data_IF_720331992173
#
_entry.id   IF_720331992173
#
_cell.length_a   1.000
_cell.length_b   1.000
_cell.length_c   1.000
_cell.angle_alpha   90.00
_cell.angle_beta   90.00
_cell.angle_gamma   90.00
#
_symmetry.space_group_name_H-M   'P 1'
#
loop_
_entity.id
_entity.type
_entity.pdbx_description
1 polymer ?
#
# COMPACT_ATOMS: atom_id res chain seq x y z
N UNK A 1 2.36 -24.73 1.43
CA UNK A 1 3.61 -24.34 0.36
C UNK A 1 3.03 -23.52 -0.77
N UNK A 2 3.43 -22.43 -1.39
CA UNK A 2 3.35 -21.42 -2.39
C UNK A 2 3.65 -20.88 -3.48
N UNK A 3 3.37 -20.86 -4.61
CA UNK A 3 3.21 -20.54 -5.92
C UNK A 3 3.50 -19.19 -6.03
N UNK A 4 4.63 -18.62 -6.78
CA UNK A 4 4.15 -17.43 -7.05
C UNK A 4 3.85 -16.94 -8.88
N UNK A 5 3.15 -16.00 -8.94
CA UNK A 5 2.12 -15.60 -10.52
C UNK A 5 2.29 -14.15 -10.86
N UNK A 6 3.07 -13.61 -11.92
CA UNK A 6 3.25 -12.54 -11.99
C UNK A 6 2.23 -12.30 -13.15
N UNK A 7 1.29 -11.14 -12.87
CA UNK A 7 0.39 -10.57 -13.54
C UNK A 7 0.72 -8.96 -14.07
N UNK A 8 0.56 -9.00 -15.51
CA UNK A 8 0.48 -7.88 -16.13
C UNK A 8 -1.15 -7.51 -17.03
N UNK A 9 -1.60 -7.72 -16.95
CA UNK A 9 -3.13 -8.29 -17.12
C UNK A 9 -4.38 -7.94 -15.92
N UNK A 10 -5.51 -7.46 -15.93
CA UNK A 10 -6.42 -7.77 -14.76
C UNK A 10 -6.70 -9.29 -14.07
N UNK A 11 -6.85 -9.53 -12.90
CA UNK A 11 -6.77 -10.95 -12.70
C UNK A 11 -8.03 -11.48 -13.31
N UNK A 12 -8.32 -13.22 -12.89
CA UNK A 12 -9.83 -13.23 -12.76
C UNK A 12 -10.91 -13.25 -11.68
N UNK A 13 -11.91 -12.72 -11.92
CA UNK A 13 -12.77 -11.96 -10.85
C UNK A 13 -12.56 -12.77 -9.49
N UNK A 14 -12.64 -14.03 -9.47
CA UNK A 14 -12.48 -14.63 -8.50
C UNK A 14 -11.16 -14.36 -7.22
N UNK A 15 -9.59 -14.20 -8.14
CA UNK A 15 -8.51 -14.08 -7.19
C UNK A 15 -8.69 -12.59 -7.59
N UNK A 16 -9.32 -11.55 -8.10
CA UNK A 16 -9.31 -10.11 -7.83
C UNK A 16 -10.33 -9.84 -6.80
N UNK A 17 -11.35 -10.46 -6.47
CA UNK A 17 -12.15 -10.23 -5.61
C UNK A 17 -11.38 -10.11 -3.68
N UNK A 18 -10.49 -11.58 -3.69
CA UNK A 18 -9.69 -12.25 -2.51
C UNK A 18 -8.48 -11.41 -2.38
N UNK A 19 -8.21 -10.78 -3.59
CA UNK A 19 -6.90 -9.18 -3.75
C UNK A 19 -7.89 -8.03 -2.82
N UNK A 20 -8.95 -7.38 -3.68
CA UNK A 20 -9.29 -6.50 -2.31
C UNK A 20 -10.07 -6.89 -1.09
N UNK A 21 -10.51 -8.15 -1.10
CA UNK A 21 -10.44 -8.51 0.39
C UNK A 21 -9.67 -8.74 1.22
N UNK A 22 -8.76 -9.13 1.06
CA UNK A 22 -7.15 -8.91 1.62
C UNK A 22 -6.13 -7.28 1.69
N UNK A 23 -7.13 -6.38 0.92
CA UNK A 23 -7.07 -5.19 1.14
C UNK A 23 -7.53 -4.42 2.34
N UNK A 24 -8.67 -4.81 2.40
CA UNK A 24 -10.04 -4.56 3.41
C UNK A 24 -9.31 -4.77 4.72
N UNK A 25 -8.82 -6.53 4.56
CA UNK A 25 -8.47 -6.92 5.83
C UNK A 25 -7.31 -6.44 6.30
N UNK A 26 -6.39 -5.82 5.58
CA UNK A 26 -5.08 -5.53 6.09
C UNK A 26 -4.87 -4.03 6.14
N UNK A 27 -6.06 -3.56 5.91
CA UNK A 27 -6.42 -1.57 6.26
C UNK A 27 -5.13 -1.40 6.52
N UNK A 28 -5.74 -1.28 8.06
CA UNK A 28 -4.89 -0.67 9.48
C UNK A 28 -2.93 -0.92 9.10
N UNK A 29 -2.62 -2.02 7.96
CA UNK A 29 -0.93 -2.12 8.12
C UNK A 29 -0.94 -2.01 6.64
N UNK A 30 -1.24 -1.70 5.61
CA UNK A 30 -1.11 -1.21 4.31
C UNK A 30 -1.54 0.16 3.56
N UNK A 31 -2.46 0.84 4.73
CA UNK A 31 -2.96 1.96 4.45
C UNK A 31 -2.10 3.27 4.84
N UNK A 32 -2.17 4.27 3.77
CA UNK A 32 -1.38 5.52 3.72
C UNK A 32 -1.71 6.31 5.21
N UNK A 33 -3.22 6.22 5.34
CA UNK A 33 -4.02 6.34 6.54
C UNK A 33 -4.26 5.21 7.44
N UNK A 34 -3.20 4.79 8.56
CA UNK A 34 -3.92 3.24 9.09
C UNK A 34 -4.52 3.91 9.96
N UNK A 35 -5.64 4.07 10.50
CA UNK A 35 -6.54 4.29 10.93
C UNK A 35 -7.17 2.92 11.45
N UNK A 36 -7.44 2.42 12.61
CA UNK A 36 -8.54 1.61 13.27
C UNK A 36 -9.49 1.38 13.47
N UNK A 37 -10.49 0.39 13.99
CA UNK A 37 -11.95 0.83 14.05
C UNK A 37 -12.58 1.30 14.36
N UNK A 38 -11.54 1.90 15.34
CA UNK A 38 -11.74 2.52 16.75
C UNK A 38 -12.32 3.89 16.31
N UNK A 39 -12.10 3.83 14.88
CA UNK A 39 -11.79 5.10 14.55
C UNK A 39 -13.51 5.39 13.79
N UNK A 40 -14.32 6.10 13.93
CA UNK A 40 -15.23 6.46 13.26
C UNK A 40 -15.69 6.91 11.61
N UNK A 41 -14.30 7.45 11.15
CA UNK A 41 -14.07 7.04 10.13
C UNK A 41 -13.11 6.04 9.06
N UNK A 42 -13.03 5.28 10.15
CA UNK A 42 -12.42 3.82 9.43
C UNK A 42 -13.23 2.93 8.13
N UNK A 43 -14.29 2.82 8.34
CA UNK A 43 -14.99 2.51 6.90
C UNK A 43 -15.01 3.40 5.73
N UNK A 44 -14.78 4.51 5.79
CA UNK A 44 -14.89 5.57 4.73
C UNK A 44 -13.18 5.54 4.15
N UNK A 45 -11.98 5.28 4.77
CA UNK A 45 -11.22 4.60 4.33
C UNK A 45 -10.87 3.62 3.74
N UNK A 46 -11.48 2.72 4.30
CA UNK A 46 -11.75 1.38 3.96
C UNK A 46 -11.79 0.92 2.92
N UNK A 47 -13.10 1.71 2.36
CA UNK A 47 -13.58 2.01 0.84
C UNK A 47 -12.89 2.62 0.12
N UNK A 48 -12.28 3.99 0.54
CA UNK A 48 -10.96 4.74 -0.20
C UNK A 48 -10.08 3.69 -0.98
N UNK A 49 -9.40 3.11 0.05
CA UNK A 49 -8.31 2.30 -0.31
C UNK A 49 -8.50 0.90 -1.33
N UNK A 50 -9.84 0.47 -0.90
CA UNK A 50 -10.52 -0.64 -1.80
C UNK A 50 -10.84 -0.14 -3.53
N UNK A 51 -11.36 0.81 -3.56
CA UNK A 51 -11.14 1.42 -4.79
C UNK A 51 -10.40 1.57 -5.20
N UNK A 52 -9.38 2.04 -4.61
CA UNK A 52 -7.93 2.70 -5.20
C UNK A 52 -7.39 1.55 -6.08
N UNK A 53 -7.72 0.55 -5.52
CA UNK A 53 -6.72 -0.86 -5.43
C UNK A 53 -7.53 -1.13 -6.97
N UNK A 54 -8.75 -1.68 -6.80
CA UNK A 54 -10.12 -1.82 -7.94
C UNK A 54 -9.52 -0.69 -8.93
N UNK A 55 -9.15 0.48 -8.76
CA UNK A 55 -8.84 1.16 -10.44
C UNK A 55 -7.32 0.97 -10.91
N UNK A 56 -6.43 0.42 -10.33
CA UNK A 56 -5.51 -0.06 -10.36
C UNK A 56 -5.59 -1.62 -11.18
N UNK A 57 -5.83 -2.48 -10.19
CA UNK A 57 -6.10 -3.84 -11.23
C UNK A 57 -7.10 -3.52 -12.32
N UNK A 58 -7.78 -2.26 -12.76
CA UNK A 58 -9.16 -2.27 -13.69
C UNK A 58 -8.04 -1.39 -14.65
N UNK A 59 -6.92 -1.15 -14.35
CA UNK A 59 -6.36 -0.13 -15.45
C UNK A 59 -4.88 -0.62 -15.67
N UNK A 60 -4.73 -2.17 -15.29
CA UNK A 60 -3.50 -3.11 -15.59
C UNK A 60 -3.89 -3.06 -17.23
N UNK A 61 -4.91 -3.55 -17.65
CA UNK A 61 -5.07 -3.83 -19.50
C UNK A 61 -4.75 -2.17 -20.44
N UNK A 62 -4.27 -1.18 -19.88
CA UNK A 62 -4.48 -0.10 -20.54
C UNK A 62 -3.23 -0.04 -22.08
N UNK A 63 -2.49 -0.58 -21.54
CA UNK A 63 -1.26 -0.84 -22.73
C UNK A 63 -0.53 0.77 -22.85
N UNK A 64 -0.86 1.21 -21.33
CA UNK A 64 -0.01 2.11 -20.73
C UNK A 64 1.50 1.76 -20.59
N UNK A 65 2.75 2.15 -20.77
CA UNK A 65 4.17 2.43 -19.91
C UNK A 65 3.75 2.50 -18.72
N UNK A 66 3.72 2.17 -17.73
CA UNK A 66 3.51 2.13 -16.06
C UNK A 66 2.65 1.86 -15.65
N UNK A 67 1.72 0.87 -16.26
CA UNK A 67 0.40 0.18 -15.90
C UNK A 67 0.69 -0.84 -14.86
N UNK A 68 -0.20 -0.44 -13.66
CA UNK A 68 0.11 -1.57 -12.24
C UNK A 68 0.14 -2.96 -12.93
N UNK A 69 1.17 -3.54 -11.97
CA UNK A 69 1.93 -5.10 -11.82
C UNK A 69 1.21 -6.11 -10.70
N UNK A 70 1.07 -7.09 -10.65
CA UNK A 70 0.68 -7.86 -9.70
C UNK A 70 1.17 -8.94 -9.57
N UNK A 71 1.66 -8.83 -8.39
CA UNK A 71 2.61 -10.40 -8.03
C UNK A 71 1.34 -11.15 -6.95
N UNK A 72 0.77 -12.21 -7.23
CA UNK A 72 0.08 -13.11 -6.25
C UNK A 72 0.79 -14.35 -6.03
N UNK A 73 0.80 -14.82 -4.38
CA UNK A 73 1.07 -15.73 -3.92
C UNK A 73 0.05 -16.40 -3.62
N UNK A 74 -0.10 -17.74 -4.40
CA UNK A 74 -1.15 -18.76 -4.58
C UNK A 74 -0.56 -19.98 -3.22
N UNK A 75 -1.90 -20.67 -3.16
CA UNK A 75 -1.82 -22.04 -2.60
C UNK A 75 -1.31 -22.99 -3.23
N UNK A 76 -0.42 -23.93 -2.86
CA UNK A 76 0.15 -24.58 -4.06
C UNK A 76 -1.13 -26.09 -4.22
N UNK A 77 -1.61 -25.92 -2.95
CA UNK A 77 -2.54 -27.39 -3.22
C UNK A 77 -4.26 -26.87 -4.08
N UNK A 78 -4.35 -25.66 -3.61
CA UNK A 78 -5.81 -24.56 -4.11
C UNK A 78 -5.13 -23.39 -4.90
N UNK A 79 -4.56 -23.13 -5.63
CA UNK A 79 -4.08 -22.25 -6.73
C UNK A 79 -5.21 -21.32 -7.10
N UNK A 80 -6.25 -21.35 -6.48
CA UNK A 80 -7.24 -20.52 -6.51
C UNK A 80 -7.57 -19.64 -5.28
N UNK A 81 -6.32 -20.29 -4.20
CA UNK A 81 -6.32 -19.18 -3.10
C UNK A 81 -5.32 -18.25 -2.85
N UNK A 82 -5.72 -17.21 -2.86
CA UNK A 82 -4.79 -15.94 -2.72
C UNK A 82 -4.15 -15.97 -1.21
N UNK A 83 -3.22 -16.19 -0.79
CA UNK A 83 -2.08 -16.23 0.39
C UNK A 83 -1.75 -14.49 0.43
N UNK A 84 -1.20 -13.92 -0.12
CA UNK A 84 -0.75 -12.57 -0.76
C UNK A 84 -0.41 -12.11 -2.11
N UNK A 85 -0.61 -10.99 -1.94
CA UNK A 85 -0.28 -10.18 -3.25
C UNK A 85 0.98 -9.00 -3.08
N UNK A 86 1.58 -8.34 -4.20
CA UNK A 86 2.67 -7.31 -4.06
C UNK A 86 1.55 -6.27 -5.74
N UNK A 87 1.45 -5.22 -5.16
CA UNK A 87 0.77 -4.37 -6.25
C UNK A 87 2.16 -3.60 -6.86
N UNK A 88 2.48 -3.56 -7.99
CA UNK A 88 3.64 -2.61 -8.23
C UNK A 88 3.33 -1.78 -9.40
N UNK A 89 4.29 -0.45 -9.44
CA UNK A 89 4.29 0.32 -10.54
C UNK A 89 5.40 0.43 -11.28
N UNK A 90 5.21 -0.08 -12.02
CA UNK A 90 6.76 0.29 -13.04
C UNK A 90 6.87 1.84 -13.51
N UNK A 91 8.37 2.30 -13.75
CA UNK A 91 8.36 3.50 -14.53
C UNK A 91 8.37 3.63 -15.75
N UNK A 92 7.98 4.43 -16.14
CA UNK A 92 7.45 4.70 -17.57
C UNK A 92 8.69 4.98 -18.70
N UNK A 93 9.75 5.28 -17.90
CA UNK A 93 10.87 6.01 -18.78
C UNK A 93 12.01 5.67 -17.82
N UNK A 94 12.24 4.91 -16.74
CA UNK A 94 13.20 3.98 -16.10
C UNK A 94 12.49 2.42 -16.02
N UNK A 95 13.24 1.84 -16.93
CA UNK A 95 13.61 -0.26 -17.50
C UNK A 95 14.11 -0.65 -16.11
N UNK A 96 14.28 0.21 -15.13
CA UNK A 96 15.03 -0.74 -13.84
C UNK A 96 13.73 0.00 -12.68
N UNK A 97 13.05 0.95 -12.44
CA UNK A 97 12.70 1.30 -11.26
C UNK A 97 11.10 1.00 -11.47
N UNK A 98 10.63 0.68 -9.95
CA UNK A 98 9.43 0.61 -9.52
C UNK A 98 9.18 1.37 -8.24
N UNK A 99 7.99 1.52 -7.88
CA UNK A 99 7.36 1.79 -6.88
C UNK A 99 5.92 0.33 -6.86
N UNK A 100 6.55 0.20 -4.82
CA UNK A 100 5.45 -0.67 -4.55
C UNK A 100 4.61 0.24 -3.62
N UNK A 101 3.29 0.19 -3.66
CA UNK A 101 2.41 0.86 -2.95
C UNK A 101 1.64 -0.27 -2.32
N UNK A 102 1.33 -1.25 -2.64
CA UNK A 102 0.76 -2.35 -1.90
C UNK A 102 1.03 -3.53 -1.56
N UNK A 103 1.61 -4.42 -0.50
CA UNK A 103 1.92 -5.24 -0.48
C UNK A 103 1.19 -6.10 0.96
N UNK A 104 0.85 -7.07 1.16
CA UNK A 104 -0.08 -7.98 1.98
C UNK A 104 -0.18 -9.44 1.74
N UNK A 105 0.03 -9.65 2.61
CA UNK A 105 -0.27 -11.64 3.32
C UNK A 105 -1.35 -11.54 4.34
N UNK A 106 -2.00 -12.60 3.91
CA UNK A 106 -2.94 -13.38 4.82
C UNK A 106 -2.57 -13.44 6.21
N UNK A 107 -3.79 -13.08 7.06
CA UNK A 107 -3.26 -12.87 8.23
C UNK A 107 -2.75 -14.09 8.89
N UNK A 108 -3.64 -15.52 8.80
CA UNK A 108 -3.22 -17.12 8.84
C UNK A 108 -1.63 -17.24 8.61
N UNK A 109 -1.12 -16.85 7.26
CA UNK A 109 -0.29 -17.38 6.40
C UNK A 109 0.95 -16.30 6.53
N UNK A 110 0.86 -15.39 7.62
CA UNK A 110 1.98 -14.31 8.43
C UNK A 110 3.17 -14.99 8.41
N UNK A 111 4.66 -14.97 8.53
CA UNK A 111 5.67 -15.84 9.36
C UNK A 111 6.29 -17.18 8.54
N UNK A 112 5.57 -16.98 7.30
CA UNK A 112 6.04 -18.10 6.22
C UNK A 112 6.64 -17.68 5.21
N UNK A 113 7.33 -16.43 5.05
CA UNK A 113 8.48 -15.93 4.36
C UNK A 113 7.59 -15.39 2.96
N UNK A 114 6.43 -15.23 2.99
CA UNK A 114 5.44 -15.08 1.57
C UNK A 114 5.83 -13.56 1.32
N UNK A 115 5.47 -12.74 2.42
CA UNK A 115 6.08 -11.25 1.88
C UNK A 115 7.53 -11.00 1.47
N UNK A 116 8.56 -11.47 2.10
CA UNK A 116 9.83 -12.03 1.36
C UNK A 116 10.31 -12.17 0.00
N UNK A 117 9.44 -13.50 0.04
CA UNK A 117 9.59 -13.76 -1.65
C UNK A 117 9.00 -12.88 -2.68
N UNK A 118 7.11 -11.96 -2.39
CA UNK A 118 6.61 -11.63 -3.17
C UNK A 118 7.85 -10.14 -3.45
N UNK A 119 7.87 -9.56 -2.28
CA UNK A 119 8.91 -8.57 -2.62
C UNK A 119 10.34 -8.24 -3.41
N UNK A 120 10.56 -9.56 -3.50
CA UNK A 120 12.32 -10.61 -3.89
C UNK A 120 11.40 -10.67 -5.41
N UNK A 121 10.13 -11.39 -5.90
CA UNK A 121 9.73 -11.37 -6.76
C UNK A 121 9.48 -9.64 -7.81
N UNK A 122 8.73 -9.11 -6.55
CA UNK A 122 9.08 -7.53 -7.40
C UNK A 122 10.45 -7.29 -7.95
N UNK A 123 11.61 -7.46 -7.28
CA UNK A 123 13.17 -6.52 -7.41
C UNK A 123 13.98 -7.54 -8.65
N UNK A 124 13.19 -8.44 -8.37
CA UNK A 124 13.84 -9.55 -9.68
C UNK A 124 13.38 -9.12 -11.14
N UNK A 125 12.23 -8.10 -10.62
CA UNK A 125 12.23 -7.73 -12.86
C UNK A 125 12.35 -6.31 -12.58
N UNK A 126 12.48 -5.55 -11.43
CA UNK A 126 12.71 -3.95 -11.27
C UNK A 126 13.82 -3.83 -10.27
N UNK A 127 14.84 -3.74 -10.33
CA UNK A 127 15.94 -3.63 -9.44
C UNK A 127 15.82 -2.64 -8.30
N UNK A 128 15.64 -1.21 -9.44
CA UNK A 128 15.06 -0.31 -8.40
C UNK A 128 13.73 -0.07 -7.71
N UNK A 129 13.38 -0.67 -6.69
CA UNK A 129 12.93 -0.67 -6.15
C UNK A 129 12.33 0.83 -4.97
N UNK A 130 11.29 0.82 -5.53
CA UNK A 130 10.90 1.72 -3.97
C UNK A 130 9.75 1.88 -3.04
N UNK A 131 9.75 2.04 -1.52
CA UNK A 131 8.20 2.02 -1.21
C UNK A 131 8.40 2.52 -0.18
N UNK A 132 7.00 3.14 0.33
CA UNK A 132 6.59 3.91 1.25
C UNK A 132 6.33 3.38 2.42
N UNK A 133 6.69 3.17 3.64
CA UNK A 133 6.04 2.58 5.21
C UNK A 133 5.83 3.24 6.46
N UNK A 134 5.35 3.43 7.04
CA UNK A 134 5.13 3.74 8.75
C UNK A 134 6.63 3.56 9.55
N UNK A 135 7.41 4.32 10.02
CA UNK A 135 8.30 4.18 11.02
C UNK A 135 8.83 2.66 11.39
N UNK A 136 7.27 2.17 11.86
CA UNK A 136 7.74 0.80 12.80
C UNK A 136 7.75 -0.75 11.61
N UNK A 137 7.44 -0.02 10.62
CA UNK A 137 7.75 -1.28 9.59
C UNK A 137 9.12 -1.50 9.28
N UNK A 138 9.69 0.07 8.76
CA UNK A 138 10.48 0.43 8.48
C UNK A 138 12.07 -1.46 8.78
N UNK A 139 12.19 -1.59 9.43
CA UNK A 139 12.83 -2.57 10.16
C UNK A 139 12.85 -4.03 9.22
N UNK A 140 11.86 -4.03 8.85
CA UNK A 140 11.33 -5.14 8.44
C UNK A 140 11.29 -5.54 7.17
N UNK A 141 11.50 -4.08 6.48
CA UNK A 141 12.01 -3.98 5.05
C UNK A 141 13.74 -3.67 4.64
N UNK A 142 13.68 -3.47 5.86
CA UNK A 142 15.25 -3.17 5.91
C UNK A 142 15.67 -4.41 6.07
N UNK A 143 15.68 -5.55 7.02
CA UNK A 143 15.69 -6.76 6.34
C UNK A 143 15.59 -7.63 5.28
N UNK A 144 14.90 -7.16 4.63
CA UNK A 144 14.56 -7.46 3.15
C UNK A 144 16.26 -7.44 1.81
N UNK A 145 16.55 -6.15 2.23
CA UNK A 145 17.75 -5.17 2.17
C UNK A 145 17.27 -4.09 1.34
N UNK A 146 16.07 -3.45 1.62
CA UNK A 146 15.85 -2.18 1.18
C UNK A 146 16.52 -1.30 2.52
N UNK A 147 16.65 -0.10 2.44
CA UNK A 147 17.29 1.26 2.44
C UNK A 147 16.47 2.19 3.08
N UNK A 148 16.78 3.28 4.18
CA UNK A 148 15.50 4.03 4.54
C UNK A 148 16.56 5.35 3.41
N UNK A 149 15.67 5.88 2.98
CA UNK A 149 16.18 7.26 2.37
C UNK A 149 15.62 8.38 2.76
N UNK A 150 14.55 8.35 3.11
CA UNK A 150 13.71 9.87 3.40
C UNK A 150 12.31 9.74 4.23
N UNK A 151 12.22 10.85 4.92
CA UNK A 151 10.87 10.94 5.66
C UNK A 151 9.74 11.42 4.36
N UNK A 152 8.43 11.18 4.44
CA UNK A 152 7.77 11.41 3.33
C UNK A 152 6.41 11.20 4.26
N UNK A 153 5.64 12.61 4.68
CA UNK A 153 4.62 13.30 5.41
C UNK A 153 4.74 11.78 6.76
N UNK A 154 3.92 10.95 7.03
CA UNK A 154 3.74 9.94 7.80
C UNK A 154 4.83 8.80 7.32
N UNK A 155 5.22 9.12 6.82
CA UNK A 155 5.49 7.30 6.09
C UNK A 155 7.59 7.67 5.97
N UNK A 156 8.01 6.49 6.14
CA UNK A 156 9.61 6.34 5.24
C UNK A 156 9.58 5.74 4.41
N UNK A 157 10.14 6.78 3.43
CA UNK A 157 11.02 6.03 1.97
C UNK A 157 11.85 5.20 2.17
N UNK A 158 11.64 3.83 1.43
CA UNK A 158 13.27 2.43 1.81
C UNK A 158 12.97 2.70 -0.04
N UNK A 159 14.42 2.17 -0.06
CA UNK A 159 14.90 1.79 -1.71
C UNK A 159 15.94 0.93 -1.01
N UNK A 160 15.55 0.26 -3.00
CA UNK A 160 17.15 -0.96 -2.78
C UNK A 160 18.27 -0.26 -3.09
N UNK A 161 18.22 0.88 -3.55
CA UNK A 161 19.26 2.08 -4.17
C UNK A 161 19.59 2.93 -2.79
N UNK A 162 20.46 3.78 -2.74
CA UNK A 162 20.91 4.81 -2.09
C UNK A 162 19.98 6.01 -2.55
N UNK A 163 19.16 5.88 -3.64
CA UNK A 163 18.75 7.37 -4.46
C UNK A 163 17.57 7.10 -4.54
N UNK A 164 16.52 7.54 -5.15
CA UNK A 164 15.70 8.05 -5.88
C UNK A 164 15.98 7.20 -7.47
N UNK A 165 14.74 7.09 -8.01
CA UNK A 165 14.61 7.06 -9.70
C UNK A 165 13.98 8.87 -10.33
N UNK A 166 14.41 9.10 -11.34
CA UNK A 166 13.74 10.18 -11.47
C UNK A 166 12.43 10.48 -12.49
N UNK A 167 12.33 8.80 -12.18
CA UNK A 167 11.22 8.37 -13.53
C UNK A 167 10.31 7.99 -13.14
N UNK A 168 9.37 8.53 -14.06
CA UNK A 168 7.59 9.09 -13.71
C UNK A 168 7.27 7.30 -12.90
N UNK A 169 5.85 7.29 -12.15
CA UNK A 169 5.06 6.41 -11.53
C UNK A 169 3.80 6.83 -12.12
N UNK A 170 2.52 6.37 -12.41
CA UNK A 170 1.21 6.08 -12.48
C UNK A 170 0.44 5.98 -11.44
N UNK A 171 1.04 7.28 -10.14
CA UNK A 171 0.18 6.71 -8.91
C UNK A 171 -1.24 7.23 -9.47
N UNK A 172 -2.22 6.36 -8.50
CA UNK A 172 -3.52 7.20 -8.74
C UNK A 172 -3.82 8.66 -8.15
N UNK A 173 -4.52 9.69 -8.46
CA UNK A 173 -5.42 10.47 -8.52
C UNK A 173 -6.23 10.29 -7.61
N UNK A 174 -6.21 10.49 -6.13
CA UNK A 174 -7.73 10.26 -5.16
C UNK A 174 -8.52 10.86 -4.91
N UNK A 175 -8.46 12.61 -5.34
CA UNK A 175 -9.24 13.65 -5.28
C UNK A 175 -10.67 13.26 -5.76
N UNK A 176 -10.62 12.82 -7.04
CA UNK A 176 -11.59 12.09 -7.81
C UNK A 176 -12.38 11.08 -6.80
N UNK A 177 -11.95 10.31 -6.38
CA UNK A 177 -12.54 9.09 -5.08
C UNK A 177 -13.09 9.84 -4.39
N UNK A 178 -12.40 11.04 -3.78
CA UNK A 178 -13.45 11.83 -2.62
C UNK A 178 -14.27 12.36 -2.37
N UNK A 179 -14.33 13.26 -4.14
CA UNK A 179 -15.51 13.61 -4.45
C UNK A 179 -16.38 13.03 -5.13
N UNK A 180 -16.58 11.62 -5.28
CA UNK A 180 -17.48 10.33 -6.01
C UNK A 180 -18.78 10.45 -4.61
N UNK A 181 -19.65 9.88 -5.37
CA UNK A 181 -21.29 10.54 -4.77
C UNK A 181 -21.27 9.11 -3.93
N UNK A 182 -20.83 8.12 -3.67
CA UNK A 182 -20.49 6.93 -2.93
C UNK A 182 -19.56 7.65 -1.24
N UNK A 183 -18.60 8.17 -1.75
CA UNK A 183 -17.82 8.65 -0.45
C UNK A 183 -18.32 9.43 0.21
N UNK A 184 -19.28 10.34 -0.31
CA UNK A 184 -20.19 11.64 0.00
C UNK A 184 -21.11 10.44 0.88
N UNK A 185 -21.98 9.55 0.00
CA UNK A 185 -23.12 8.37 1.13
C UNK A 185 -22.50 7.97 2.41
N UNK A 186 -21.22 7.57 1.78
CA UNK A 186 -20.97 7.31 3.46
C UNK A 186 -20.13 7.68 4.69
N UNK A 187 -19.90 9.51 4.28
CA UNK A 187 -19.70 10.22 4.84
C UNK A 187 -21.06 10.81 6.14
N UNK A 188 -22.18 11.21 4.75
CA UNK A 188 -22.98 11.22 5.52
C UNK A 188 -23.82 10.56 6.29
N UNK A 189 -23.82 9.04 5.69
CA UNK A 189 -24.31 8.17 6.96
C UNK A 189 -23.27 7.74 8.14
N UNK A 190 -22.03 7.76 8.02
CA UNK A 190 -21.23 7.68 9.61
C UNK A 190 -21.72 9.23 9.97
N UNK A 191 -21.92 10.80 9.82
CA UNK A 191 -22.47 11.67 10.41
C UNK A 191 -23.85 11.16 11.08
N UNK A 192 -24.75 10.93 10.42
CA UNK A 192 -26.08 10.46 10.95
C UNK A 192 -26.19 9.25 12.05
N UNK A 193 -24.86 8.23 11.84
CA UNK A 193 -25.00 7.19 13.21
C UNK A 193 -24.05 7.83 14.33
N UNK A 194 -22.99 8.25 14.14
CA UNK A 194 -22.17 8.88 15.10
C UNK A 194 -22.49 10.10 15.80
N UNK A 195 -23.21 11.09 15.04
CA UNK A 195 -23.47 12.62 14.88
C UNK A 195 -22.30 13.67 14.57
N UNK A 196 -22.61 14.85 14.39
CA UNK A 196 -21.23 15.47 14.17
C UNK A 196 -19.78 15.88 14.84
N UNK A 197 -20.50 15.90 16.14
CA UNK A 197 -19.12 15.72 16.67
C UNK A 197 -18.56 15.02 16.96
N UNK A 198 -18.79 13.59 17.20
CA UNK A 198 -18.24 12.27 16.68
C UNK A 198 -17.21 12.52 15.68
N UNK A 199 -17.73 12.87 14.39
CA UNK A 199 -17.35 12.61 13.44
C UNK A 199 -15.76 14.10 13.25
N UNK A 200 -16.36 15.66 13.74
CA UNK A 200 -14.80 15.94 13.82
C UNK A 200 -14.12 15.47 14.89
N UNK A 201 -14.60 15.18 16.06
CA UNK A 201 -13.12 14.20 16.78
C UNK A 201 -12.70 13.16 16.22
N UNK A 202 -13.21 12.50 15.34
CA UNK A 202 -12.79 11.49 14.47
C UNK A 202 -11.72 11.84 13.52
N UNK A 203 -12.08 13.01 12.74
CA UNK A 203 -10.90 13.97 11.84
C UNK A 203 -9.75 14.25 13.02
N UNK A 204 -10.17 15.29 14.72
CA UNK A 204 -8.68 15.71 14.81
C UNK A 204 -8.04 14.21 15.19
N UNK A 205 -8.83 13.15 15.78
CA UNK A 205 -7.83 11.83 15.79
C UNK A 205 -7.38 11.10 14.71
N UNK A 206 -7.41 11.20 13.58
CA UNK A 206 -6.86 10.71 12.20
C UNK A 206 -5.38 12.03 12.63
N UNK A 207 -5.85 13.02 12.22
CA UNK A 207 -4.59 14.43 12.32
C UNK A 207 -3.51 14.30 13.28
N UNK A 208 -4.04 14.06 14.42
CA UNK A 208 -3.25 13.78 15.92
C UNK A 208 -2.53 12.30 15.68
N UNK A 209 -2.78 11.77 14.43
CA UNK A 209 -2.07 10.17 14.36
C UNK A 209 -1.21 10.18 13.30
N UNK A 210 -1.83 11.04 12.25
CA UNK A 210 -0.46 11.63 11.13
C UNK A 210 0.93 12.04 11.38
N UNK A 211 0.05 12.99 12.15
CA UNK A 211 1.55 13.63 13.05
C UNK A 211 2.37 12.73 13.97
N UNK A 212 1.88 12.40 14.74
CA UNK A 212 2.47 11.29 15.55
C UNK A 212 3.51 10.21 14.64
N UNK A 213 3.10 9.81 13.42
CA UNK A 213 3.80 9.07 12.18
C UNK A 213 4.46 9.73 11.61
N UNK A 214 4.21 11.49 11.10
CA UNK A 214 5.60 11.82 10.81
C UNK A 214 6.65 12.69 11.64
N UNK A 215 6.35 12.39 13.15
CA UNK A 215 7.45 12.70 13.76
C UNK A 215 8.18 11.36 13.89
N UNK A 216 7.66 10.17 14.03
CA UNK A 216 8.26 8.94 13.96
C UNK A 216 8.85 8.93 12.63
N UNK A 217 8.72 9.36 11.84
CA UNK A 217 9.05 9.13 10.28
C UNK A 217 10.53 9.67 10.20
N UNK A 218 10.47 10.94 10.67
CA UNK A 218 11.64 11.91 11.14
C UNK A 218 12.83 11.88 11.97
N UNK A 219 12.17 11.16 12.74
CA UNK A 219 12.96 10.78 14.00
C UNK A 219 14.05 9.39 13.42
N UNK A 220 12.97 7.89 12.94
CA UNK A 220 13.77 7.14 12.21
C UNK A 220 15.02 7.93 11.21
N UNK A 221 14.27 9.03 10.35
CA UNK A 221 15.49 9.18 9.43
C UNK A 221 16.95 9.92 10.23
N UNK A 222 16.46 10.78 11.00
CA UNK A 222 17.50 11.79 11.67
C UNK A 222 18.51 10.32 12.54
N UNK A 223 17.85 9.02 13.25
CA UNK A 223 18.69 8.31 13.37
C UNK A 223 19.40 7.22 12.70
N UNK A 224 19.27 7.34 11.10
CA UNK A 224 20.15 6.86 10.28
C UNK A 224 21.08 7.99 9.42
N UNK A 225 20.48 8.91 9.92
CA UNK A 225 21.59 10.06 9.12
C UNK A 225 21.70 11.44 9.96
N UNK A 226 22.70 11.19 10.85
CA UNK A 226 22.97 12.25 12.04
C UNK A 226 23.50 12.99 11.58
N UNK A 227 24.12 13.36 10.70
CA UNK A 227 25.19 14.57 10.10
C UNK A 227 24.41 15.50 9.01
N UNK A 228 23.09 15.15 8.57
CA UNK A 228 22.46 16.03 7.60
C UNK A 228 21.51 17.12 8.71
N UNK A 229 22.56 17.93 8.31
CA UNK A 229 21.97 19.31 8.83
C UNK A 229 21.78 20.44 7.71
#
# INVERSE_FOLDING_TARGET
MFTLVTLDTPPPESLKSQVLQLVVDDFSDISPVPLTPSNPLYPLYQYVIGYEVHLYLQAMDSGLDGAARLVLALDDEDPSQVLGFALFLPSADDAEACTLPYIAVKASHRRRSIGRALLQQVIAQRTHLELACVASKAPLFEAMGLRVLAAQGPHVLLNTRDHRSDGLVAVQDLAPIYQSKEVRQIHAYLVKQHGSKAMREAEAKRDRLLDQLAFHAQALVKERFPTVH
#
